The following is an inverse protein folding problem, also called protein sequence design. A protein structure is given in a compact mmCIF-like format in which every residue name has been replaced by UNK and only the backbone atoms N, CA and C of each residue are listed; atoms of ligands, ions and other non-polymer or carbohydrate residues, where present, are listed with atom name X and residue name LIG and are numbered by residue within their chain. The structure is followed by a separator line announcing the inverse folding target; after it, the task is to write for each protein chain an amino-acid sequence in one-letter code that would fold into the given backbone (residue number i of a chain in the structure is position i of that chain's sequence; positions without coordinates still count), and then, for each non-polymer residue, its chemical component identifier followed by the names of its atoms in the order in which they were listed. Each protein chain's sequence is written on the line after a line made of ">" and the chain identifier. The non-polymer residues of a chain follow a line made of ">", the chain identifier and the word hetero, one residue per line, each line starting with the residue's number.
data_IF_529005634393
#
_entry.id   IF_529005634393
#
_cell.length_a   1.000
_cell.length_b   1.000
_cell.length_c   1.000
_cell.angle_alpha   90.00
_cell.angle_beta   90.00
_cell.angle_gamma   90.00
#
_symmetry.space_group_name_H-M   'P 1'
#
loop_
_entity.id
_entity.type
_entity.pdbx_description
1 polymer ?
#
# COMPACT_ATOMS: atom_id res chain seq x y z
N UNK A 1 -18.11 -3.94 -11.54
CA UNK A 1 -18.95 -4.06 -10.48
C UNK A 1 -19.94 -3.39 -10.41
N UNK A 2 -20.95 -3.77 -10.01
CA UNK A 2 -22.56 -2.98 -9.73
C UNK A 2 -22.41 -2.26 -9.32
N UNK A 3 -23.14 -1.10 -9.41
CA UNK A 3 -23.16 0.23 -8.12
C UNK A 3 -23.75 0.35 -7.07
N UNK A 4 -22.76 0.00 -5.87
CA UNK A 4 -23.45 0.07 -4.35
C UNK A 4 -23.49 1.43 -4.02
N UNK A 5 -24.80 1.03 -3.39
CA UNK A 5 -25.17 3.05 -2.34
C UNK A 5 -23.70 2.74 -0.86
N UNK A 6 -23.36 3.78 -1.18
CA UNK A 6 -22.34 4.16 -0.22
C UNK A 6 -22.54 3.92 1.16
N UNK A 7 -23.55 5.14 1.48
CA UNK A 7 -24.07 4.61 2.76
C UNK A 7 -24.85 3.37 2.96
N UNK A 8 -25.48 3.19 2.28
CA UNK A 8 -26.47 1.72 3.06
C UNK A 8 -25.37 0.42 2.73
N UNK A 9 -24.34 0.42 1.86
CA UNK A 9 -23.99 -1.10 1.26
C UNK A 9 -22.49 -0.85 1.59
N UNK A 10 -21.83 -0.36 2.23
CA UNK A 10 -20.58 -0.04 3.05
C UNK A 10 -20.24 -1.24 3.09
N UNK A 11 -20.86 -2.02 3.92
CA UNK A 11 -20.70 -3.27 4.59
C UNK A 11 -20.25 -4.23 3.19
N UNK A 12 -20.75 -4.42 2.50
CA UNK A 12 -20.65 -5.41 0.99
C UNK A 12 -19.44 -4.56 0.04
N UNK A 13 -19.18 -3.52 0.38
CA UNK A 13 -18.57 -2.88 -0.63
C UNK A 13 -16.81 -3.34 0.16
N UNK A 14 -17.38 -3.47 1.21
CA UNK A 14 -15.81 -3.68 2.17
C UNK A 14 -15.41 -5.81 2.05
N UNK A 15 -16.77 -5.95 1.67
CA UNK A 15 -16.52 -7.71 1.88
C UNK A 15 -15.79 -7.88 0.39
N UNK A 16 -16.37 -7.38 -0.76
CA UNK A 16 -16.08 -7.34 -1.83
C UNK A 16 -14.61 -6.65 -2.24
N UNK A 17 -14.28 -5.67 -1.67
CA UNK A 17 -13.04 -5.46 -1.54
C UNK A 17 -11.87 -6.05 -0.70
N UNK A 18 -12.12 -7.01 -0.03
CA UNK A 18 -11.16 -7.30 1.06
C UNK A 18 -11.12 -8.54 0.63
N UNK A 19 -11.08 -9.55 -0.22
CA UNK A 19 -11.67 -10.60 -0.83
C UNK A 19 -11.40 -11.01 -2.31
N UNK A 20 -10.16 -10.04 -2.99
CA UNK A 20 -10.31 -10.34 -4.52
C UNK A 20 -9.54 -11.93 -4.36
N UNK A 21 -9.18 -12.07 -5.97
CA UNK A 21 -8.42 -13.34 -6.49
C UNK A 21 -7.37 -12.76 -6.52
N UNK A 22 -7.18 -11.26 -6.85
CA UNK A 22 -5.68 -10.50 -7.07
C UNK A 22 -5.66 -9.44 -6.45
N UNK A 23 -4.74 -8.81 -5.92
CA UNK A 23 -4.49 -8.00 -5.22
C UNK A 23 -3.37 -6.60 -6.23
N UNK A 24 -3.75 -5.34 -6.53
CA UNK A 24 -2.62 -4.48 -7.28
C UNK A 24 -2.42 -4.07 -6.28
N UNK A 25 -0.95 -3.58 -6.03
CA UNK A 25 -0.79 -2.57 -5.81
C UNK A 25 0.84 -2.17 -5.64
N UNK A 26 1.62 -1.23 -4.88
CA UNK A 26 2.97 -0.89 -4.52
C UNK A 26 3.14 -0.98 -3.07
N UNK A 27 4.26 -0.93 -2.84
CA UNK A 27 4.43 -0.49 -1.09
C UNK A 27 5.44 0.89 -1.15
N UNK A 28 5.38 1.13 -0.12
CA UNK A 28 6.53 2.57 0.37
C UNK A 28 7.66 2.17 0.45
N UNK A 29 8.13 1.05 0.95
CA UNK A 29 9.59 0.52 1.18
C UNK A 29 9.71 -0.76 1.45
N UNK A 30 10.69 -1.12 0.83
CA UNK A 30 11.10 -2.09 1.26
C UNK A 30 12.64 -2.38 1.59
N UNK A 31 12.72 -3.34 2.77
CA UNK A 31 13.90 -3.50 3.59
C UNK A 31 15.06 -4.40 2.78
N UNK A 32 16.51 -4.40 3.35
CA UNK A 32 17.18 -5.34 2.31
C UNK A 32 16.95 -6.66 2.54
N UNK A 33 16.63 -6.94 3.93
CA UNK A 33 15.37 -7.84 4.54
C UNK A 33 14.45 -9.10 3.64
N UNK A 34 13.62 -7.80 3.19
CA UNK A 34 12.75 -8.13 2.57
C UNK A 34 11.47 -7.58 3.06
N UNK A 35 11.63 -7.30 4.19
CA UNK A 35 9.76 -6.41 4.79
C UNK A 35 9.98 -5.50 4.04
N UNK A 36 8.33 -6.09 3.71
CA UNK A 36 7.20 -4.94 3.11
C UNK A 36 6.76 -3.05 4.12
N UNK A 37 6.50 -2.29 3.38
CA UNK A 37 6.02 -0.92 4.17
C UNK A 37 4.83 -0.54 3.65
N UNK A 38 3.82 -0.95 4.04
CA UNK A 38 2.62 -0.22 3.41
C UNK A 38 1.75 0.87 4.02
N UNK A 39 1.24 2.50 3.60
CA UNK A 39 1.05 3.50 4.57
C UNK A 39 -0.42 3.69 3.90
N UNK A 40 -1.40 3.86 4.28
CA UNK A 40 -2.61 4.10 4.45
C UNK A 40 -2.88 5.47 5.11
N UNK A 41 -4.00 6.00 4.72
CA UNK A 41 -4.93 7.14 5.70
C UNK A 41 -5.79 5.96 5.76
N UNK A 42 -6.74 5.61 5.64
CA UNK A 42 -7.47 5.01 5.92
C UNK A 42 -7.21 3.68 6.64
N UNK A 43 -6.63 2.79 5.40
CA UNK A 43 -6.51 1.29 5.63
C UNK A 43 -7.28 0.47 4.53
N UNK A 44 -7.84 0.89 3.67
CA UNK A 44 -8.59 0.78 2.76
C UNK A 44 -8.06 -0.62 1.99
N UNK A 45 -6.75 -0.75 1.57
CA UNK A 45 -6.45 -1.33 0.70
C UNK A 45 -5.51 -2.61 1.36
N UNK A 46 -5.42 -2.22 2.95
CA UNK A 46 -4.22 -3.09 3.57
C UNK A 46 -4.72 -4.76 4.23
N UNK A 47 -6.08 -4.41 4.06
CA UNK A 47 -6.89 -5.80 4.70
C UNK A 47 -6.62 -6.91 3.34
N UNK A 48 -6.57 -6.47 2.10
CA UNK A 48 -6.03 -6.94 0.82
C UNK A 48 -5.12 -7.87 1.09
N UNK A 49 -4.16 -6.74 1.25
CA UNK A 49 -2.40 -6.89 1.15
C UNK A 49 -2.23 -8.31 2.08
N UNK A 50 -2.52 -8.07 3.30
CA UNK A 50 -2.50 -8.64 4.74
C UNK A 50 -2.76 -9.49 4.72
N UNK A 51 -4.01 -9.86 4.08
CA UNK A 51 -5.24 -11.37 4.16
C UNK A 51 -6.11 -11.42 2.97
N UNK A 52 -6.51 -10.49 2.74
CA UNK A 52 -8.21 -10.95 1.88
C UNK A 52 -7.97 -11.40 0.81
N UNK A 53 -6.75 -11.01 0.05
CA UNK A 53 -6.83 -11.56 -1.67
C UNK A 53 -5.68 -12.66 -1.90
N UNK A 54 -6.30 -13.76 -2.41
CA UNK A 54 -5.76 -14.87 -2.80
C UNK A 54 -3.96 -14.57 -3.27
N UNK A 55 -3.95 -13.62 -4.16
CA UNK A 55 -2.78 -13.47 -4.36
C UNK A 55 -2.37 -11.60 -4.71
N UNK A 56 -1.33 -11.30 -4.14
CA UNK A 56 -0.99 -9.91 -4.32
C UNK A 56 0.45 -10.02 -5.33
N UNK A 57 0.22 -8.84 -6.21
CA UNK A 57 1.81 -8.08 -6.73
C UNK A 57 1.69 -7.03 -6.91
N UNK A 58 3.04 -6.86 -5.83
CA UNK A 58 3.16 -5.16 -6.20
C UNK A 58 4.57 -5.01 -6.83
N UNK A 59 4.41 -3.58 -7.30
CA UNK A 59 5.22 -3.39 -8.55
C UNK A 59 5.35 -2.32 -7.91
N UNK A 60 7.42 -2.57 -7.55
CA UNK A 60 8.25 -1.33 -7.09
C UNK A 60 9.21 -0.82 -7.55
N UNK A 61 9.16 0.36 -7.19
CA UNK A 61 10.46 1.12 -8.07
C UNK A 61 11.77 1.00 -7.23
N UNK A 62 12.69 1.16 -7.42
CA UNK A 62 13.89 0.72 -6.79
C UNK A 62 14.58 1.83 -5.97
N UNK A 63 13.85 2.92 -5.63
CA UNK A 63 14.31 4.28 -4.86
C UNK A 63 13.54 3.70 -3.63
N UNK A 64 12.80 2.60 -3.72
CA UNK A 64 12.26 2.31 -2.52
C UNK A 64 12.52 1.19 -1.61
N UNK A 65 13.83 0.78 -2.25
CA UNK A 65 14.78 -0.10 -1.40
C UNK A 65 15.49 0.65 -0.31
N UNK A 66 15.62 0.18 1.05
CA UNK A 66 16.07 0.86 2.14
C UNK A 66 17.09 -0.10 3.05
N UNK A 67 17.85 0.39 3.55
CA UNK A 67 18.61 -0.95 4.37
C UNK A 67 17.96 -1.45 5.90
N UNK A 68 16.93 -0.50 6.88
CA UNK A 68 16.71 -0.58 7.64
C UNK A 68 14.76 -0.80 7.90
N UNK A 69 14.40 -1.28 8.56
CA UNK A 69 13.13 -0.94 9.26
C UNK A 69 12.50 0.44 9.67
N UNK A 70 13.31 0.82 10.46
CA UNK A 70 13.95 2.56 10.71
C UNK A 70 14.03 3.25 9.23
N UNK A 71 14.84 3.06 8.53
CA UNK A 71 15.03 3.60 7.28
C UNK A 71 13.58 3.86 6.67
N UNK A 72 12.82 2.59 6.56
CA UNK A 72 12.14 2.66 6.11
C UNK A 72 10.64 3.48 6.26
N UNK A 73 10.65 3.12 8.00
CA UNK A 73 9.24 4.17 8.46
C UNK A 73 9.79 6.41 7.90
N UNK A 74 11.36 5.72 8.23
CA UNK A 74 11.32 7.38 8.07
C UNK A 74 11.29 7.98 6.07
N UNK A 75 11.40 7.22 5.65
CA UNK A 75 10.72 7.14 4.26
C UNK A 75 9.58 7.65 4.02
N UNK A 76 9.07 7.03 5.04
CA UNK A 76 7.32 7.06 4.41
C UNK A 76 6.95 8.41 5.03
N UNK A 77 7.43 8.84 6.26
CA UNK A 77 6.94 10.02 7.05
C UNK A 77 7.38 11.12 6.07
N UNK A 78 9.00 11.04 6.18
CA UNK A 78 9.95 12.09 5.05
C UNK A 78 9.98 12.58 4.06
N UNK A 79 9.88 11.53 2.99
CA UNK A 79 9.27 11.81 1.83
C UNK A 79 8.26 11.00 1.17
N UNK A 80 7.61 9.74 1.23
CA UNK A 80 6.12 9.41 1.18
C UNK A 80 5.14 10.47 1.20
N UNK A 81 4.62 10.76 2.66
CA UNK A 81 3.78 11.34 2.76
C UNK A 81 3.52 13.02 2.59
N UNK A 82 5.03 13.29 2.64
CA UNK A 82 5.45 14.67 2.05
C UNK A 82 4.73 15.24 0.38
N UNK A 83 5.26 13.97 -0.55
CA UNK A 83 4.64 14.17 -1.99
C UNK A 83 3.22 13.55 -2.13
N UNK A 84 2.77 13.00 -1.49
CA UNK A 84 1.36 12.61 -1.56
C UNK A 84 0.42 14.04 -0.85
N UNK A 85 0.77 14.77 -0.01
CA UNK A 85 0.22 15.25 0.96
C UNK A 85 0.32 16.54 0.29
N UNK A 86 1.45 17.23 -0.94
CA UNK A 86 1.06 18.05 -1.94
C UNK A 86 0.88 17.57 -3.20
N UNK A 87 0.08 16.38 -3.10
CA UNK A 87 -0.35 15.76 -4.34
C UNK A 87 -1.96 15.76 -4.51
N UNK A 88 -2.13 15.75 -2.89
CA UNK A 88 -3.47 15.71 -2.38
C UNK A 88 -4.08 17.27 -1.98
N UNK A 89 -3.48 18.01 -1.86
CA UNK A 89 -3.75 19.40 -1.92
C UNK A 89 -3.84 19.68 -3.33
N UNK A 90 -3.40 19.36 -4.35
CA UNK A 90 -3.03 20.35 -5.23
C UNK A 90 -4.49 19.29 -5.92
N UNK A 91 -5.33 18.17 -5.78
CA UNK A 91 -5.68 17.76 -6.45
C UNK A 91 -7.48 17.28 -5.84
N UNK A 92 -7.46 17.57 -4.25
CA UNK A 92 -8.27 17.42 -3.67
C UNK A 92 -8.69 18.69 -2.49
N UNK A 93 -7.76 19.98 -2.76
CA UNK A 93 -7.61 20.53 -1.38
C UNK A 93 -7.51 20.39 -0.08
N UNK A 94 -7.30 19.08 -0.11
CA UNK A 94 -7.19 18.27 1.51
C UNK A 94 -5.96 17.55 1.42
N UNK A 95 -5.26 18.04 2.82
CA UNK A 95 -3.77 17.20 3.27
C UNK A 95 -4.03 15.49 3.19
N UNK A 96 -2.79 15.43 3.08
CA UNK A 96 -3.07 13.41 3.67
C UNK A 96 -2.53 14.03 4.90
N UNK A 97 -2.77 12.21 4.98
CA UNK A 97 -1.84 11.85 6.04
C UNK A 97 -1.89 10.54 6.22
N UNK A 98 -1.31 9.62 7.55
CA UNK A 98 -1.00 8.34 7.96
C UNK A 98 -1.84 7.57 8.71
N UNK A 99 -2.58 7.13 8.69
CA UNK A 99 -3.72 6.29 9.74
C UNK A 99 -3.43 5.50 10.02
N UNK A 100 -3.02 4.58 9.10
CA UNK A 100 -2.42 3.28 9.05
C UNK A 100 -0.86 2.63 8.38
N UNK A 101 -0.04 2.11 9.01
CA UNK A 101 0.92 1.32 8.51
C UNK A 101 0.79 -0.50 8.87
N UNK A 102 1.10 -0.75 7.79
CA UNK A 102 1.15 -2.77 7.57
C UNK A 102 2.68 -2.46 6.98
N UNK A 103 3.08 -3.48 7.76
CA UNK A 103 4.66 -3.95 7.95
C UNK A 103 4.57 -6.00 7.76
N UNK A 104 4.73 -6.20 6.67
CA UNK A 104 4.61 -7.30 6.34
C UNK A 104 6.37 -8.00 6.30
N UNK A 105 6.66 -8.99 7.43
CA UNK A 105 7.99 -9.51 7.59
C UNK A 105 7.70 -11.14 6.98
N UNK A 106 6.69 -11.62 6.83
CA UNK A 106 6.94 -13.01 6.30
C UNK A 106 5.09 -13.10 5.52
N UNK A 107 5.73 -14.05 4.25
CA UNK A 107 4.31 -14.42 3.56
C UNK A 107 4.54 -15.72 3.22
N UNK A 108 3.05 -16.15 2.88
CA UNK A 108 2.98 -17.57 2.24
C UNK A 108 3.75 -17.99 1.05
N UNK A 109 4.13 -18.83 0.93
CA UNK A 109 4.90 -19.42 -0.59
C UNK A 109 3.65 -18.74 -1.72
N UNK A 110 4.27 -18.24 -2.83
CA UNK A 110 3.80 -18.06 -4.06
C UNK A 110 2.40 -17.34 -3.80
N UNK A 111 1.94 -16.63 -2.61
CA UNK A 111 0.97 -15.76 -2.20
C UNK A 111 1.25 -14.12 -2.77
N UNK A 112 2.28 -13.82 -2.24
CA UNK A 112 2.80 -12.62 -3.08
C UNK A 112 3.71 -12.69 -3.83
N UNK A 113 4.22 -11.62 -4.75
CA UNK A 113 4.90 -11.06 -6.11
C UNK A 113 5.63 -10.68 -6.04
N UNK A 114 6.76 -9.79 -6.21
CA UNK A 114 7.43 -8.34 -6.13
C UNK A 114 7.90 -8.46 -7.58
N UNK A 115 7.28 -7.53 -8.05
CA UNK A 115 8.05 -7.04 -9.19
C UNK A 115 9.08 -5.61 -8.98
N UNK A 116 10.14 -5.82 -8.86
CA UNK A 116 10.60 -4.69 -9.05
C UNK A 116 11.31 -4.53 -10.45
N UNK A 117 10.71 -2.37 -10.32
CA UNK A 117 11.58 -2.10 -11.38
C UNK A 117 12.80 -1.08 -11.24
N UNK A 118 13.80 -1.32 -12.14
CA UNK A 118 15.06 -0.55 -12.08
C UNK A 118 15.00 1.34 -12.26
N UNK A 119 13.85 1.58 -11.90
CA UNK A 119 13.88 2.93 -12.33
C UNK A 119 13.17 3.79 -11.36
N UNK A 120 13.28 4.85 -10.72
CA UNK A 120 12.31 5.62 -10.00
C UNK A 120 10.22 5.90 -10.55
N UNK A 121 9.71 4.81 -9.90
CA UNK A 121 8.09 5.01 -9.84
C UNK A 121 7.68 4.97 -8.74
N UNK A 122 6.61 6.09 -8.65
CA UNK A 122 5.42 6.10 -7.51
C UNK A 122 6.41 6.99 -6.53
N UNK A 123 5.96 6.99 -5.10
CA UNK A 123 6.69 7.94 -4.41
C UNK A 123 7.04 7.31 -3.07
#
# INVERSE_FOLDING_TARGET
>A
MMTLNFATQVRQMKAIAGQPDYALGSVHAVTREGTLFIASASGSQLASYAWGAANVIFVVGAQKLVPTRDAARERIFQHSLKLEDARALVAYGQHSSIGKILEIDREQPGRTHIVLIQQTVGF
#
